data_IF_570073716200
#
_entry.id   IF_570073716200
#
_cell.length_a   1.000
_cell.length_b   1.000
_cell.length_c   1.000
_cell.angle_alpha   90.00
_cell.angle_beta   90.00
_cell.angle_gamma   90.00
#
_symmetry.space_group_name_H-M   'P 1'
#
loop_
_entity.id
_entity.type
_entity.pdbx_description
1 polymer ?
#
# COMPACT_ATOMS: atom_id res chain seq x y z
N UNK A 1 -3.11 6.87 5.34
CA UNK A 1 -2.13 6.31 4.36
C UNK A 1 -3.10 4.62 4.20
N UNK A 2 -2.79 4.59 2.47
CA UNK A 2 -2.94 2.93 2.02
C UNK A 2 -2.44 3.01 0.90
N UNK A 3 -1.99 1.48 1.01
CA UNK A 3 -0.87 0.85 0.05
C UNK A 3 -2.05 -0.10 -0.49
N UNK A 4 -2.17 -0.22 -2.12
CA UNK A 4 -2.81 -0.74 -2.60
C UNK A 4 -1.68 -1.35 -3.85
N UNK A 5 -1.30 -2.60 -3.50
CA UNK A 5 0.12 -3.37 -4.49
C UNK A 5 -0.29 -4.72 -4.89
N UNK A 6 -1.00 -5.76 -5.14
CA UNK A 6 -1.57 -6.72 -5.79
C UNK A 6 -0.33 -7.75 -5.16
N UNK A 7 0.94 -7.36 -5.19
CA UNK A 7 2.34 -8.11 -5.29
C UNK A 7 3.23 -7.73 -3.85
N UNK A 8 2.36 -6.81 -3.04
CA UNK A 8 3.03 -6.04 -1.78
C UNK A 8 3.92 -7.34 -0.82
N UNK A 9 5.13 -6.87 -0.37
CA UNK A 9 5.93 -7.71 0.54
C UNK A 9 6.47 -6.72 1.28
N UNK A 10 7.36 -7.29 2.10
CA UNK A 10 7.69 -6.41 3.11
C UNK A 10 8.72 -5.31 3.01
N UNK A 11 8.37 -4.66 1.69
CA UNK A 11 9.08 -3.30 0.95
C UNK A 11 8.10 -2.16 1.37
N UNK A 12 6.67 -2.60 1.23
CA UNK A 12 5.30 -1.78 1.80
C UNK A 12 5.38 -1.65 3.10
N UNK A 13 5.83 -2.78 3.96
CA UNK A 13 5.69 -2.41 5.29
C UNK A 13 7.11 -1.18 5.72
N UNK A 14 8.48 -1.26 5.21
CA UNK A 14 9.73 -0.34 5.21
C UNK A 14 8.57 1.26 4.61
N UNK A 15 8.14 1.37 4.14
CA UNK A 15 7.88 2.60 3.19
C UNK A 15 6.24 3.11 4.37
N UNK A 16 5.55 2.04 4.61
CA UNK A 16 4.80 2.75 5.91
C UNK A 16 5.64 2.59 7.15
N UNK A 17 6.67 2.30 7.57
CA UNK A 17 7.40 2.83 9.05
C UNK A 17 7.61 4.32 9.04
N UNK A 18 7.84 5.01 7.84
CA UNK A 18 8.34 6.46 7.55
C UNK A 18 7.19 7.37 8.03
N UNK A 19 5.93 6.48 8.04
CA UNK A 19 4.48 7.40 8.52
C UNK A 19 4.89 8.11 9.95
N UNK A 20 4.48 9.49 10.08
CA UNK A 20 4.34 9.91 11.38
C UNK A 20 3.34 9.33 12.85
N UNK A 21 4.00 9.61 13.96
CA UNK A 21 3.80 8.72 14.75
C UNK A 21 1.62 9.01 14.71
N UNK A 22 0.94 7.81 14.91
CA UNK A 22 -0.35 8.00 15.10
C UNK A 22 -0.92 7.37 13.90
N UNK A 23 -0.31 8.28 12.56
CA UNK A 23 -0.82 7.46 11.69
C UNK A 23 -0.83 6.30 11.34
N UNK A 24 -2.77 5.66 11.54
CA UNK A 24 -2.02 4.34 10.55
C UNK A 24 -2.06 4.07 9.21
N UNK A 25 -1.72 2.99 8.54
CA UNK A 25 -1.65 2.40 7.49
C UNK A 25 -2.26 0.89 7.31
N UNK A 26 -2.90 1.05 6.10
CA UNK A 26 -3.60 -0.35 5.38
C UNK A 26 -2.50 -0.84 4.52
N UNK A 27 -2.15 -2.29 4.10
CA UNK A 27 -1.73 -2.58 2.39
C UNK A 27 -2.41 -3.73 2.12
N UNK A 28 -3.18 -3.00 1.29
CA UNK A 28 -3.88 -4.17 0.18
C UNK A 28 -3.11 -5.28 -0.64
N UNK A 29 -3.64 -6.12 -0.54
CA UNK A 29 -2.49 -7.26 -1.65
C UNK A 29 -3.34 -8.66 -1.82
N UNK A 30 -2.80 -8.93 -3.20
CA UNK A 30 -3.81 -10.24 -3.37
C UNK A 30 -3.43 -11.53 -2.70
N UNK A 31 -2.08 -11.77 -2.26
CA UNK A 31 -1.78 -12.49 -1.22
C UNK A 31 -1.20 -12.10 -0.13
N UNK A 32 -1.97 -12.37 1.30
CA UNK A 32 -1.14 -12.19 2.75
C UNK A 32 -0.40 -13.60 2.97
N UNK A 33 0.69 -13.81 3.06
CA UNK A 33 1.66 -14.81 2.94
C UNK A 33 2.11 -15.17 4.36
N UNK A 34 1.98 -16.07 4.87
CA UNK A 34 2.27 -16.32 6.68
C UNK A 34 3.59 -15.48 7.19
N UNK A 35 4.57 -15.19 6.15
CA UNK A 35 6.35 -14.94 6.18
C UNK A 35 5.52 -12.62 5.96
N UNK A 36 4.39 -12.59 5.54
CA UNK A 36 4.34 -11.14 5.48
C UNK A 36 3.29 -11.02 6.94
N UNK A 37 2.10 -11.50 7.41
CA UNK A 37 1.64 -11.84 8.22
C UNK A 37 2.51 -11.06 9.45
N UNK A 38 3.60 -12.27 9.92
CA UNK A 38 4.43 -12.13 10.88
C UNK A 38 5.53 -10.70 10.49
N UNK A 39 5.62 -10.25 9.28
CA UNK A 39 6.85 -9.20 9.25
C UNK A 39 5.67 -7.97 9.80
N UNK A 40 4.61 -8.55 9.72
CA UNK A 40 3.55 -7.20 10.13
C UNK A 40 3.26 -7.08 11.59
N UNK A 41 3.06 -8.33 12.05
CA UNK A 41 3.26 -8.25 13.75
C UNK A 41 4.87 -7.63 14.22
N UNK A 42 5.75 -7.97 13.61
CA UNK A 42 7.00 -6.82 14.38
C UNK A 42 7.18 -6.08 13.98
N UNK A 43 6.60 -5.40 12.69
CA UNK A 43 6.49 -4.06 12.80
C UNK A 43 5.99 -3.48 13.69
N UNK A 44 4.91 -3.72 13.77
CA UNK A 44 3.41 -3.09 14.29
C UNK A 44 3.91 -2.92 15.97
N UNK A 45 5.55 -3.71 16.34
CA UNK A 45 5.80 -3.34 17.66
C UNK A 45 6.67 -2.14 17.82
N UNK A 46 6.66 -1.76 16.93
CA UNK A 46 8.15 -0.55 16.43
C UNK A 46 7.12 0.96 16.06
N UNK A 47 6.40 0.50 14.95
CA UNK A 47 5.45 1.72 14.23
C UNK A 47 4.15 0.89 14.20
N UNK A 48 3.00 0.59 15.34
CA UNK A 48 1.56 0.24 15.58
C UNK A 48 0.87 0.89 14.59
N UNK A 49 0.20 0.47 13.98
CA UNK A 49 -1.59 0.79 13.60
C UNK A 49 -1.30 0.49 11.95
N UNK A 50 -0.29 -0.54 11.58
CA UNK A 50 -0.23 -1.04 10.48
C UNK A 50 -1.32 -2.20 10.16
N UNK A 51 -2.35 -2.39 9.38
CA UNK A 51 -2.83 -3.38 8.68
C UNK A 51 -2.87 -4.35 7.58
N UNK A 52 -2.64 -5.63 7.43
CA UNK A 52 -3.41 -6.27 6.27
C UNK A 52 -4.67 -6.23 5.42
N UNK A 53 -4.93 -6.10 4.04
CA UNK A 53 -6.13 -6.34 3.36
C UNK A 53 -6.04 -7.41 2.11
N UNK A 54 -6.72 -8.08 1.94
CA UNK A 54 -6.79 -9.00 0.97
C UNK A 54 -7.33 -8.14 -0.01
N UNK A 55 -6.84 -8.04 -1.50
CA UNK A 55 -8.07 -7.29 -2.69
C UNK A 55 -7.50 -8.37 -3.90
N UNK A 56 -8.39 -8.35 -4.63
CA UNK A 56 -8.45 -9.27 -5.77
C UNK A 56 -8.63 -8.95 -7.38
N UNK A 57 -9.13 -7.84 -7.05
CA UNK A 57 -9.99 -7.10 -8.25
C UNK A 57 -9.35 -5.69 -8.62
N UNK A 58 -8.05 -5.16 -8.15
CA UNK A 58 -7.57 -4.26 -8.81
C UNK A 58 -6.07 -4.86 -8.90
N UNK A 59 -5.27 -4.67 -10.14
CA UNK A 59 -4.14 -4.90 -10.74
C UNK A 59 -3.31 -3.89 -10.44
N UNK A 60 -3.81 -2.31 -10.89
CA UNK A 60 -3.10 -1.37 -10.45
C UNK A 60 -2.09 -0.84 -9.09
N UNK A 61 -1.61 -0.37 -9.08
CA UNK A 61 -0.61 0.08 -8.01
C UNK A 61 -0.78 1.64 -7.29
N UNK A 62 -1.20 1.77 -6.25
CA UNK A 62 -1.56 2.92 -5.91
C UNK A 62 -0.94 3.56 -4.18
N UNK A 63 -0.37 4.51 -4.05
CA UNK A 63 -0.65 5.08 -2.65
C UNK A 63 -1.36 6.29 -2.74
N UNK A 64 -2.25 6.53 -1.22
CA UNK A 64 -3.07 6.83 -1.14
C UNK A 64 -2.68 7.61 0.11
N UNK A 65 -2.29 9.15 0.20
CA UNK A 65 -1.89 9.73 1.40
C UNK A 65 -2.66 11.22 1.51
N UNK A 66 -3.16 11.08 2.27
CA UNK A 66 -4.47 12.17 2.84
C UNK A 66 -5.61 12.76 1.29
N UNK A 67 -5.27 13.59 0.89
CA UNK A 67 -6.51 13.61 -0.39
C UNK A 67 -5.86 13.40 -1.68
N UNK A 68 -4.55 12.63 -1.45
CA UNK A 68 -3.50 12.84 -2.93
C UNK A 68 -3.62 11.39 -3.20
N UNK A 69 -3.73 10.77 -4.54
CA UNK A 69 -3.55 9.66 -5.07
C UNK A 69 -2.49 9.28 -6.04
N UNK A 70 -1.35 8.69 -5.80
CA UNK A 70 -0.13 8.43 -6.53
C UNK A 70 -0.27 7.16 -7.10
N UNK A 71 -0.12 6.86 -8.19
CA UNK A 71 -0.01 5.90 -9.41
C UNK A 71 1.44 4.99 -9.38
N UNK A 72 1.19 3.65 -9.36
CA UNK A 72 2.70 3.26 -9.61
C UNK A 72 2.74 2.47 -10.77
N UNK A 73 3.57 2.43 -12.04
CA UNK A 73 3.95 1.54 -13.17
C UNK A 73 4.11 -0.10 -12.38
N UNK A 74 4.81 -0.40 -11.31
CA UNK A 74 5.81 -0.77 -11.39
C UNK A 74 5.13 -1.22 -9.25
N UNK A 75 5.53 -2.51 -8.62
CA UNK A 75 4.64 -2.93 -7.40
C UNK A 75 5.90 -2.48 -6.48
N UNK A 76 5.90 -1.64 -5.21
CA UNK A 76 6.65 -1.35 -4.46
C UNK A 76 8.11 -2.00 -4.19
N UNK A 77 8.28 -3.27 -4.40
CA UNK A 77 8.98 -3.74 -4.25
C UNK A 77 10.23 -3.82 -5.39
N UNK A 78 10.01 -3.34 -6.48
CA UNK A 78 10.25 -3.36 -7.95
C UNK A 78 10.43 -2.37 -8.17
N UNK A 79 10.34 -0.92 -7.39
CA UNK A 79 10.82 0.63 -7.53
C UNK A 79 12.28 0.87 -7.73
N UNK A 80 12.96 1.71 -8.35
CA UNK A 80 14.17 1.76 -8.32
C UNK A 80 14.57 0.27 -9.44
N UNK A 81 14.30 -0.89 -9.36
CA UNK A 81 15.03 -1.46 -10.42
C UNK A 81 14.84 -1.62 -11.57
N UNK A 82 15.03 -0.28 -12.39
CA UNK A 82 14.92 -0.09 -13.86
C UNK A 82 14.16 1.19 -14.11
N UNK A 83 13.52 1.70 -15.11
CA UNK A 83 13.16 2.80 -15.40
C UNK A 83 11.80 2.28 -14.86
N UNK A 84 10.77 3.42 -13.95
CA UNK A 84 9.83 2.64 -13.85
C UNK A 84 8.60 4.60 -13.78
N UNK A 85 7.91 4.22 -13.60
CA UNK A 85 6.69 5.68 -13.58
C UNK A 85 6.03 5.91 -12.67
N UNK A 86 6.08 6.91 -11.78
CA UNK A 86 5.32 7.51 -10.69
C UNK A 86 4.13 8.80 -11.60
N UNK A 87 2.99 8.61 -11.37
CA UNK A 87 2.47 10.24 -11.75
C UNK A 87 1.32 9.99 -10.08
N UNK A 88 1.12 11.41 -10.17
CA UNK A 88 -0.14 12.11 -8.90
C UNK A 88 -1.49 12.40 -10.22
N UNK A 89 -2.31 11.54 -9.54
CA UNK A 89 -3.92 11.90 -10.46
C UNK A 89 -4.73 12.94 -9.71
N UNK A 90 -4.95 13.77 -11.15
CA UNK A 90 -5.72 14.95 -10.57
C UNK A 90 -7.40 14.41 -10.61
N UNK A 91 -7.35 13.80 -11.24
CA UNK A 91 -8.57 13.36 -11.80
C UNK A 91 -9.41 12.19 -10.96
N UNK A 92 -9.31 11.82 -9.82
CA UNK A 92 -9.14 10.65 -8.92
C UNK A 92 -9.06 10.87 -8.20
N UNK A 93 -10.38 10.92 -6.76
CA UNK A 93 -10.24 10.84 -5.26
C UNK A 93 -9.97 9.74 -4.48
N UNK A 94 -9.45 9.98 -3.17
CA UNK A 94 -9.19 8.79 -2.18
C UNK A 94 -10.18 7.83 -2.41
N UNK A 95 -11.56 8.38 -2.32
CA UNK A 95 -12.75 7.41 -2.04
C UNK A 95 -13.24 6.73 -3.38
N UNK A 96 -13.08 7.57 -4.31
CA UNK A 96 -13.31 6.54 -5.74
C UNK A 96 -12.30 5.28 -5.79
N UNK A 97 -11.13 5.56 -5.54
CA UNK A 97 -10.25 4.37 -5.72
C UNK A 97 -10.52 3.54 -4.47
N UNK A 98 -11.01 3.70 -3.20
CA UNK A 98 -11.11 2.47 -2.29
C UNK A 98 -12.15 2.03 -2.66
N UNK A 99 -12.84 2.40 -3.56
CA UNK A 99 -14.60 1.62 -3.78
C UNK A 99 -14.55 0.54 -4.60
N UNK A 100 -13.32 1.18 -5.64
CA UNK A 100 -12.41 0.15 -6.68
C UNK A 100 -12.01 -0.91 -5.91
N UNK A 101 -11.40 -1.18 -4.76
CA UNK A 101 -10.97 -2.01 -3.82
C UNK A 101 -11.76 -2.41 -3.02
N UNK A 102 -12.92 -2.56 -2.92
CA UNK A 102 -14.28 -3.61 -2.61
C UNK A 102 -14.47 -2.78 -1.37
N UNK A 103 -14.83 -2.51 -0.98
CA UNK A 103 -15.81 -1.85 0.40
C UNK A 103 -15.26 -2.14 1.52
N UNK A 104 -14.26 -1.25 1.98
CA UNK A 104 -13.81 -1.87 3.37
C UNK A 104 -14.09 -2.55 4.83
#
# INVERSE_FOLDING_TARGET
MVFIDPFADVTALNFAAFRKPKVTAIVYTARITTVLQNQVEIHNKQYPGLQLRNMRQVHDRFLLVDDKVYHFGASFKDMGNGLCGYSIMDFATVEQVMEMVGNP
#
